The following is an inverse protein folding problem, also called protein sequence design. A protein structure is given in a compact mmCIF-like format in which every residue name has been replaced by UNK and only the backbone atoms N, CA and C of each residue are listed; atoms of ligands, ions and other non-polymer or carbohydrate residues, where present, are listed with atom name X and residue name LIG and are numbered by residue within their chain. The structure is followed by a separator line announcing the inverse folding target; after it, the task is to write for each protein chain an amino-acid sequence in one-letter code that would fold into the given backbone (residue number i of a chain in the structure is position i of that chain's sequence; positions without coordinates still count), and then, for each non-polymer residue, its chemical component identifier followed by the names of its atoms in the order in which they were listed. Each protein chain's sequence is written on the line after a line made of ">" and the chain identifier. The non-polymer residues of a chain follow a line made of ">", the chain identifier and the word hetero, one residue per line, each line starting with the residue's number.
data_IF_089896386405
#
_entry.id   IF_089896386405
#
_cell.length_a   1.000
_cell.length_b   1.000
_cell.length_c   1.000
_cell.angle_alpha   90.00
_cell.angle_beta   90.00
_cell.angle_gamma   90.00
#
_symmetry.space_group_name_H-M   'P 1'
#
loop_
_entity.id
_entity.type
_entity.pdbx_description
1 polymer ?
#
# COMPACT_ATOMS: atom_id res chain seq x y z
N UNK A 1 -0.20 -24.55 -6.81
CA UNK A 1 -1.67 -24.50 -6.91
C UNK A 1 -2.75 -25.06 -7.63
N UNK A 2 -4.02 -25.01 -7.84
CA UNK A 2 -4.50 -25.76 -8.81
C UNK A 2 -4.16 -25.03 -10.73
N UNK A 3 -4.35 -25.81 -11.24
CA UNK A 3 -5.21 -24.95 -12.44
C UNK A 3 -6.07 -24.09 -12.35
N UNK A 4 -5.86 -22.66 -12.90
CA UNK A 4 -7.14 -22.13 -12.55
C UNK A 4 -7.51 -21.46 -11.30
N UNK A 5 -6.46 -21.89 -10.56
CA UNK A 5 -7.11 -21.15 -9.09
C UNK A 5 -6.78 -19.49 -8.87
N UNK A 6 -7.48 -18.61 -8.44
CA UNK A 6 -7.16 -17.50 -8.27
C UNK A 6 -6.16 -16.78 -7.22
N UNK A 7 -5.24 -15.56 -7.03
CA UNK A 7 -4.47 -15.18 -6.26
C UNK A 7 -5.30 -14.27 -5.52
N UNK A 8 -5.58 -13.82 -4.49
CA UNK A 8 -5.61 -12.96 -4.21
C UNK A 8 -4.05 -11.92 -3.04
N UNK A 9 -3.80 -11.05 -2.84
CA UNK A 9 -2.68 -10.66 -2.29
C UNK A 9 -2.39 -9.13 -1.85
N UNK A 10 -2.79 -8.55 -0.78
CA UNK A 10 -2.21 -6.66 -0.26
C UNK A 10 -0.45 -7.23 0.15
N UNK A 11 0.04 -6.51 -0.86
CA UNK A 11 1.47 -6.36 -0.54
C UNK A 11 2.03 -4.83 -0.48
N UNK A 12 3.11 -4.90 0.75
CA UNK A 12 3.12 -3.57 1.33
C UNK A 12 3.99 -3.11 -0.24
N UNK A 13 3.51 -1.33 -0.28
CA UNK A 13 4.19 -0.97 -1.38
C UNK A 13 5.31 -0.01 -1.25
N UNK A 14 6.36 -0.11 -2.50
CA UNK A 14 7.06 0.74 -2.81
C UNK A 14 8.57 0.37 -1.96
N UNK A 15 9.45 0.25 -2.10
CA UNK A 15 10.79 -0.03 -1.24
C UNK A 15 11.22 1.36 -0.51
N UNK A 16 11.03 2.32 -1.80
CA UNK A 16 11.75 3.90 -0.92
C UNK A 16 11.39 4.21 0.53
N UNK A 17 9.63 3.16 0.54
CA UNK A 17 9.36 3.81 2.00
C UNK A 17 9.80 2.77 2.89
N UNK A 18 10.74 2.00 3.58
CA UNK A 18 11.19 1.02 4.19
C UNK A 18 11.95 1.62 4.96
N UNK A 19 11.17 1.70 6.17
CA UNK A 19 11.75 1.95 7.65
C UNK A 19 11.92 1.13 9.12
N UNK A 20 12.15 1.21 9.69
CA UNK A 20 12.49 0.37 11.04
C UNK A 20 11.43 -0.34 11.28
N UNK A 21 10.10 0.41 11.47
CA UNK A 21 8.90 -0.72 11.48
C UNK A 21 8.56 -2.12 10.50
N UNK A 22 9.07 -1.45 9.06
CA UNK A 22 8.93 -2.90 8.05
C UNK A 22 9.90 -3.80 9.20
N UNK A 23 10.81 -3.42 9.66
CA UNK A 23 11.99 -4.40 10.40
C UNK A 23 11.31 -4.93 11.02
N UNK A 24 10.75 -4.14 12.15
CA UNK A 24 9.72 -4.76 13.39
C UNK A 24 8.82 -5.41 13.21
N UNK A 25 7.53 -4.84 11.75
CA UNK A 25 6.71 -5.52 11.67
C UNK A 25 6.78 -7.15 10.83
N UNK A 26 8.63 -7.60 10.60
CA UNK A 26 9.15 -8.62 10.03
C UNK A 26 8.80 -8.36 9.02
N UNK A 27 8.70 -7.45 7.89
CA UNK A 27 8.47 -7.51 6.51
C UNK A 27 9.91 -7.76 5.62
N UNK A 28 9.43 -8.54 4.69
CA UNK A 28 10.94 -8.98 3.62
C UNK A 28 11.09 -8.30 3.05
N UNK A 29 10.52 -7.58 1.89
CA UNK A 29 9.93 -6.88 0.75
C UNK A 29 8.89 -5.99 0.70
N UNK A 30 8.99 -5.07 0.31
CA UNK A 30 7.73 -3.64 -0.59
C UNK A 30 7.94 -4.39 -2.34
N UNK A 31 7.07 -3.79 -2.59
CA UNK A 31 6.71 -4.14 -4.06
C UNK A 31 6.52 -2.67 -4.59
N UNK A 32 6.93 -2.69 -6.02
CA UNK A 32 5.90 -1.56 -7.11
C UNK A 32 5.36 -2.46 -7.82
N UNK A 33 4.03 -2.18 -8.48
CA UNK A 33 3.27 -2.97 -9.31
C UNK A 33 3.90 -3.24 -10.73
N UNK A 34 5.53 -2.69 -10.94
CA UNK A 34 5.95 -3.46 -11.81
C UNK A 34 6.26 -4.63 -11.65
N UNK A 35 7.38 -4.26 -10.31
CA UNK A 35 8.20 -5.14 -9.63
C UNK A 35 7.43 -6.57 -9.64
N UNK A 36 6.14 -6.50 -8.77
CA UNK A 36 5.27 -7.87 -8.52
C UNK A 36 4.40 -8.11 -9.68
N UNK A 37 3.89 -7.48 -10.51
CA UNK A 37 3.95 -7.99 -12.05
C UNK A 37 4.78 -8.67 -12.83
N UNK A 38 6.32 -8.97 -12.72
CA UNK A 38 6.88 -9.45 -13.27
C UNK A 38 7.88 -10.14 -12.58
N UNK A 39 7.71 -10.58 -11.05
CA UNK A 39 7.43 -11.55 -10.36
C UNK A 39 6.09 -12.50 -10.69
N UNK A 40 5.24 -12.01 -10.95
CA UNK A 40 3.80 -12.69 -11.07
C UNK A 40 3.79 -13.75 -12.39
N UNK A 41 4.20 -12.88 -13.58
CA UNK A 41 4.55 -13.27 -14.66
C UNK A 41 5.79 -14.09 -14.99
N UNK A 42 7.01 -14.24 -14.37
CA UNK A 42 8.24 -15.27 -14.28
C UNK A 42 7.53 -16.74 -13.64
N UNK A 43 6.01 -16.40 -12.47
CA UNK A 43 5.57 -17.60 -12.08
C UNK A 43 4.40 -18.39 -12.80
N UNK A 44 4.44 -17.67 -13.95
CA UNK A 44 3.06 -18.20 -14.90
C UNK A 44 2.05 -17.58 -14.52
N UNK A 45 2.17 -16.77 -13.96
CA UNK A 45 0.61 -16.16 -13.01
C UNK A 45 0.13 -15.38 -14.41
N UNK A 46 -0.88 -15.46 -14.73
CA UNK A 46 -1.79 -14.01 -15.49
C UNK A 46 -2.65 -12.93 -15.16
N UNK A 47 -2.07 -11.85 -14.94
CA UNK A 47 -2.53 -10.79 -13.95
C UNK A 47 -3.84 -10.30 -14.48
N UNK A 48 -5.05 -10.29 -13.57
CA UNK A 48 -6.31 -10.04 -14.03
C UNK A 48 -6.52 -8.29 -13.48
N UNK A 49 -6.13 -8.43 -12.40
CA UNK A 49 -5.96 -7.07 -11.68
C UNK A 49 -4.82 -6.68 -11.12
N UNK A 50 -4.54 -5.20 -11.22
CA UNK A 50 -3.27 -4.48 -10.10
C UNK A 50 -3.46 -3.16 -9.46
N UNK A 51 -3.55 -2.49 -8.28
CA UNK A 51 -3.77 -1.35 -8.24
C UNK A 51 -3.07 -1.28 -6.67
N UNK A 52 -2.24 0.01 -6.82
CA UNK A 52 -2.70 0.54 -5.22
C UNK A 52 -3.44 0.83 -4.30
N UNK A 53 -3.40 0.72 -3.36
CA UNK A 53 -4.78 0.91 -2.43
C UNK A 53 -3.92 2.23 -1.63
N UNK A 54 -4.44 3.14 -0.61
CA UNK A 54 -4.40 4.07 -0.20
C UNK A 54 -3.33 5.48 -0.88
N UNK A 55 -3.85 5.81 -1.67
CA UNK A 55 -2.53 6.09 -2.40
C UNK A 55 -1.96 7.50 -1.98
N UNK A 56 -2.64 7.57 -1.07
CA UNK A 56 -1.98 9.41 -0.47
C UNK A 56 -1.30 9.48 0.71
N UNK A 57 -1.39 7.73 1.38
CA UNK A 57 -0.61 7.61 2.43
C UNK A 57 1.07 7.10 2.09
N UNK A 58 1.65 6.85 0.97
CA UNK A 58 2.82 6.92 0.66
C UNK A 58 3.32 8.27 0.97
N UNK A 59 2.86 9.02 0.86
CA UNK A 59 3.78 10.26 0.90
C UNK A 59 3.78 10.88 2.59
N UNK A 60 2.68 10.74 3.05
CA UNK A 60 2.32 10.72 4.56
C UNK A 60 3.79 9.46 5.15
N UNK A 61 3.73 8.49 4.86
CA UNK A 61 4.81 7.74 5.89
C UNK A 61 5.55 8.11 5.20
N UNK A 62 6.37 8.69 3.79
CA UNK A 62 7.58 8.72 3.55
C UNK A 62 8.00 9.89 4.44
N UNK A 63 6.92 10.80 4.58
CA UNK A 63 7.70 12.40 5.49
C UNK A 63 7.67 12.06 7.22
N UNK A 64 7.13 10.80 7.54
CA UNK A 64 6.94 10.87 9.28
C UNK A 64 7.82 9.68 9.71
N UNK A 65 8.26 8.32 8.46
CA UNK A 65 8.48 7.39 8.95
C UNK A 65 9.96 7.56 8.22
N UNK A 66 10.26 7.24 7.12
CA UNK A 66 11.16 6.71 6.09
C UNK A 66 12.01 8.02 6.16
N UNK A 67 11.50 9.35 5.80
CA UNK A 67 12.52 10.20 6.10
C UNK A 67 13.37 10.07 7.20
N UNK A 68 13.55 10.41 8.38
CA UNK A 68 14.24 10.31 9.44
C UNK A 68 14.49 9.04 9.67
N UNK A 69 14.01 7.71 9.57
CA UNK A 69 15.28 6.78 9.29
C UNK A 69 16.44 6.70 8.47
N UNK A 70 16.37 7.29 7.10
CA UNK A 70 17.75 7.75 6.25
C UNK A 70 18.22 8.63 6.89
N UNK A 71 17.87 9.23 7.79
CA UNK A 71 18.50 10.77 8.24
C UNK A 71 19.26 10.22 9.80
N UNK A 72 19.71 8.87 9.97
CA UNK A 72 20.06 8.22 10.64
C UNK A 72 19.38 8.51 12.29
N UNK A 73 18.61 9.10 12.41
CA UNK A 73 17.24 9.48 13.73
C UNK A 73 16.95 8.23 14.00
N UNK A 74 17.56 7.07 14.94
CA UNK A 74 16.72 6.22 15.41
C UNK A 74 16.08 7.17 16.74
N UNK A 75 14.76 7.79 16.27
CA UNK A 75 13.79 8.14 17.31
C UNK A 75 13.14 6.37 17.33
N UNK A 76 13.78 5.30 17.85
CA UNK A 76 12.84 4.36 18.96
C UNK A 76 11.90 4.75 19.30
N UNK A 77 10.58 5.22 18.70
CA UNK A 77 9.45 6.04 19.37
C UNK A 77 8.85 4.91 19.67
N UNK A 78 9.38 4.18 20.60
CA UNK A 78 8.00 3.57 21.45
C UNK A 78 6.79 3.82 22.22
N UNK A 79 6.65 5.59 22.49
CA UNK A 79 6.00 6.33 22.75
C UNK A 79 4.94 6.64 21.71
N UNK A 80 5.18 6.39 20.32
CA UNK A 80 3.81 6.57 19.36
C UNK A 80 2.63 5.37 19.31
N UNK A 81 2.92 4.80 19.88
CA UNK A 81 1.67 3.49 19.99
C UNK A 81 0.61 3.71 21.32
N UNK A 82 0.56 4.83 22.20
CA UNK A 82 -0.70 5.28 22.55
C UNK A 82 -1.26 6.63 21.96
N UNK A 83 -1.02 6.71 21.04
CA UNK A 83 -1.60 7.96 20.17
C UNK A 83 -2.90 7.31 18.68
N UNK A 84 -2.64 6.07 18.83
CA UNK A 84 -3.59 5.41 17.60
C UNK A 84 -5.11 5.37 18.21
N UNK A 85 -5.67 6.03 18.86
CA UNK A 85 -7.22 5.60 19.35
C UNK A 85 -8.16 6.79 19.88
N UNK A 86 -7.53 8.26 19.65
CA UNK A 86 -8.50 8.97 19.58
C UNK A 86 -8.48 9.76 18.34
N UNK A 87 -8.46 9.35 16.99
CA UNK A 87 -9.07 9.74 15.72
C UNK A 87 -10.28 11.03 16.46
N UNK A 88 -10.20 12.18 17.06
CA UNK A 88 -10.98 13.09 17.30
C UNK A 88 -11.86 13.15 15.81
N UNK A 89 -13.11 13.05 15.69
CA UNK A 89 -13.84 13.45 14.71
C UNK A 89 -13.85 15.00 14.48
N UNK A 90 -12.96 15.56 13.61
CA UNK A 90 -12.22 16.75 13.01
C UNK A 90 -12.27 16.74 11.37
N UNK A 91 -11.86 17.92 11.32
CA UNK A 91 -11.54 18.41 9.43
C UNK A 91 -10.67 17.24 8.78
N UNK A 92 -9.65 16.83 9.62
CA UNK A 92 -8.60 15.75 8.92
C UNK A 92 -9.69 14.30 8.31
N UNK A 93 -10.69 14.14 9.56
CA UNK A 93 -11.06 13.05 8.91
C UNK A 93 -12.41 13.08 7.63
N UNK A 94 -13.09 14.19 7.37
CA UNK A 94 -13.52 14.57 6.30
C UNK A 94 -12.79 14.40 4.82
N UNK A 95 -11.46 15.17 5.34
CA UNK A 95 -10.12 15.21 4.02
C UNK A 95 -10.38 13.62 3.52
N UNK A 96 -9.96 12.96 4.44
CA UNK A 96 -9.42 11.46 4.56
C UNK A 96 -11.17 10.86 3.47
N UNK A 97 -11.28 10.63 4.27
CA UNK A 97 -13.21 9.94 3.75
C UNK A 97 -12.91 10.65 1.94
N UNK A 98 -12.68 12.55 1.71
CA UNK A 98 -13.02 12.05 0.55
C UNK A 98 -11.55 11.23 -0.31
N UNK A 99 -10.70 11.96 0.16
CA UNK A 99 -9.17 10.82 -0.07
C UNK A 99 -9.72 9.60 -0.63
N UNK A 100 -10.34 8.96 0.07
CA UNK A 100 -10.72 7.43 0.26
C UNK A 100 -11.86 7.09 -0.74
N UNK A 101 -12.85 7.84 -1.11
CA UNK A 101 -14.21 8.05 -1.76
C UNK A 101 -13.56 8.30 -3.22
N UNK A 102 -12.35 9.20 -3.41
CA UNK A 102 -12.14 9.50 -4.80
C UNK A 102 -11.06 8.30 -5.48
N UNK A 103 -10.25 7.83 -4.43
CA UNK A 103 -9.74 6.07 -4.55
C UNK A 103 -11.04 5.35 -4.73
N UNK A 104 -11.49 4.89 -4.04
CA UNK A 104 -12.84 3.87 -4.26
C UNK A 104 -13.33 4.07 -5.82
N UNK A 105 -13.76 5.56 -6.56
CA UNK A 105 -14.21 5.59 -7.66
C UNK A 105 -13.22 5.23 -8.64
N UNK A 106 -11.97 5.96 -8.34
CA UNK A 106 -10.73 4.95 -9.44
C UNK A 106 -10.22 3.75 -9.25
N UNK A 107 -10.73 2.65 -8.47
CA UNK A 107 -10.57 1.30 -8.11
C UNK A 107 -11.64 1.02 -9.18
N UNK A 108 -13.12 1.19 -8.97
CA UNK A 108 -13.87 0.59 -9.83
C UNK A 108 -13.89 0.69 -11.17
N UNK A 109 -13.70 2.32 -11.45
CA UNK A 109 -13.49 2.56 -13.32
C UNK A 109 -12.13 2.19 -13.64
N UNK A 110 -11.11 1.29 -12.93
CA UNK A 110 -10.26 0.39 -13.64
C UNK A 110 -10.60 -1.17 -13.33
N UNK A 111 -11.85 -1.49 -12.45
CA UNK A 111 -11.99 -2.81 -12.64
C UNK A 111 -12.96 -3.02 -13.70
N UNK A 112 -13.93 -2.16 -14.03
CA UNK A 112 -14.65 -2.20 -14.72
C UNK A 112 -14.02 -1.68 -16.56
N UNK A 113 -12.66 -0.94 -16.62
CA UNK A 113 -12.03 -1.35 -18.09
C UNK A 113 -11.13 -2.44 -18.09
N UNK A 114 -10.80 -2.96 -17.44
CA UNK A 114 -9.88 -4.11 -17.12
C UNK A 114 -10.61 -5.77 -17.65
N UNK A 115 -12.30 -5.58 -16.91
CA UNK A 115 -13.50 -6.83 -17.35
C UNK A 115 -13.90 -6.34 -18.44
N UNK A 116 -13.79 -5.43 -19.37
CA UNK A 116 -14.41 -5.24 -20.72
C UNK A 116 -12.89 -5.49 -21.95
N UNK A 117 -12.02 -5.30 -21.44
CA UNK A 117 -10.50 -6.14 -22.24
C UNK A 117 -10.33 -7.42 -22.09
N UNK A 118 -10.76 -8.43 -21.18
CA UNK A 118 -11.00 -9.31 -21.55
C UNK A 118 -11.93 -10.64 -21.80
N UNK A 119 -12.82 -9.89 -22.57
CA UNK A 119 -13.96 -10.70 -23.48
C UNK A 119 -13.43 -10.45 -24.74
#
# INVERSE_FOLDING_TARGET
>A
MIPGGRLYATLPAYNSLWSAEDVYAGHFRRYTVSSICDVLRKAEFRIEYVTYFFSFLPSVVFLFRSLPTLFGKHTASAESSKKDQQIKEGAGSKIMNRLLLIELERIKQKNEFQSEAVV
#
